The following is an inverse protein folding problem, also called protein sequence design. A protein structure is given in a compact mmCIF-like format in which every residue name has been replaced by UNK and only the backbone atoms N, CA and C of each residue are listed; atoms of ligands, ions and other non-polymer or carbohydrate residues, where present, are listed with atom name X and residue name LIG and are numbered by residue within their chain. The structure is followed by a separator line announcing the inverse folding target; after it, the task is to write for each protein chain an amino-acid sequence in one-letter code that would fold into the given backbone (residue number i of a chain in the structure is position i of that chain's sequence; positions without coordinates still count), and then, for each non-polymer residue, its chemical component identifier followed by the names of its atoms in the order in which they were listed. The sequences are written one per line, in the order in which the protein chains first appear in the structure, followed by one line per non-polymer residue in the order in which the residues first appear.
data_IF_532624414759
#
_entry.id   IF_532624414759
#
_cell.length_a   1.000
_cell.length_b   1.000
_cell.length_c   1.000
_cell.angle_alpha   90.00
_cell.angle_beta   90.00
_cell.angle_gamma   90.00
#
_symmetry.space_group_name_H-M   'P 1'
#
loop_
_entity.id
_entity.type
_entity.pdbx_description
1 polymer ?
#
# COMPACT_ATOMS: atom_id res chain seq x y z
N UNK A 1 -16.71 -6.68 8.87
CA UNK A 1 -17.09 -7.78 8.17
C UNK A 1 -18.07 -7.85 7.11
N UNK A 2 -19.60 -7.73 8.09
CA UNK A 2 -20.66 -7.86 6.96
C UNK A 2 -20.68 -7.42 6.09
N UNK A 3 -20.47 -6.36 6.26
CA UNK A 3 -20.57 -4.98 4.74
C UNK A 3 -19.04 -5.17 4.27
N UNK A 4 -17.99 -4.93 4.87
CA UNK A 4 -16.56 -5.01 3.89
C UNK A 4 -16.08 -6.11 2.99
N UNK A 5 -16.95 -7.40 4.00
CA UNK A 5 -16.02 -8.46 3.15
C UNK A 5 -16.25 -8.54 1.65
N UNK A 6 -17.68 -8.86 0.85
CA UNK A 6 -18.06 -8.68 -0.72
C UNK A 6 -17.11 -7.48 -1.17
N UNK A 7 -16.85 -6.35 -1.22
CA UNK A 7 -16.08 -5.12 -1.28
C UNK A 7 -14.35 -5.30 -1.37
N UNK A 8 -13.82 -6.14 -0.31
CA UNK A 8 -12.78 -6.88 -0.25
C UNK A 8 -12.59 -7.77 -0.91
N UNK A 9 -13.20 -9.03 -0.82
CA UNK A 9 -13.18 -9.97 -1.67
C UNK A 9 -13.12 -9.46 -3.41
N UNK A 10 -13.98 -8.84 -3.62
CA UNK A 10 -13.99 -8.20 -5.23
C UNK A 10 -12.69 -7.30 -5.69
N UNK A 11 -12.59 -6.52 -5.02
CA UNK A 11 -10.53 -6.38 -5.15
C UNK A 11 -9.75 -6.68 -5.32
N UNK A 12 -9.81 -8.43 -3.88
CA UNK A 12 -8.45 -9.40 -4.90
C UNK A 12 -8.67 -10.05 -5.98
N UNK A 13 -10.08 -10.35 -6.09
CA UNK A 13 -10.59 -11.28 -7.02
C UNK A 13 -9.98 -10.39 -8.44
N UNK A 14 -10.63 -8.89 -8.89
CA UNK A 14 -10.36 -8.25 -9.61
C UNK A 14 -8.59 -8.06 -9.89
N UNK A 15 -7.79 -8.11 -8.78
CA UNK A 15 -6.02 -8.26 -8.72
C UNK A 15 -6.15 -9.26 -9.83
N UNK A 16 -6.14 -10.39 -8.86
CA UNK A 16 -6.45 -11.83 -9.32
C UNK A 16 -6.75 -12.36 -11.04
N UNK A 17 -7.43 -11.51 -11.37
CA UNK A 17 -8.17 -12.08 -12.68
C UNK A 17 -6.96 -10.96 -13.74
N UNK A 18 -7.14 -9.42 -13.42
CA UNK A 18 -6.50 -9.07 -14.29
C UNK A 18 -4.70 -8.31 -13.98
N UNK A 19 -4.21 -8.81 -13.02
CA UNK A 19 -3.19 -8.53 -12.69
C UNK A 19 -2.99 -7.06 -12.47
N UNK A 20 -3.52 -6.39 -12.30
CA UNK A 20 -3.62 -4.91 -12.08
C UNK A 20 -4.55 -4.32 -11.03
N UNK A 21 -4.34 -3.16 -10.51
CA UNK A 21 -5.14 -2.45 -9.44
C UNK A 21 -6.01 -1.76 -10.09
N UNK A 22 -7.08 -1.26 -9.58
CA UNK A 22 -8.23 -0.65 -9.67
C UNK A 22 -7.85 0.78 -9.89
N UNK A 23 -8.23 1.81 -11.22
CA UNK A 23 -7.51 3.22 -11.07
C UNK A 23 -7.75 3.82 -9.36
N UNK A 24 -6.57 4.50 -9.15
CA UNK A 24 -6.50 5.17 -8.12
C UNK A 24 -6.38 4.55 -6.50
N UNK A 25 -6.06 3.16 -6.62
CA UNK A 25 -6.00 2.42 -5.44
C UNK A 25 -4.39 2.33 -5.29
N UNK A 26 -3.80 2.86 -6.28
CA UNK A 26 -2.22 3.36 -5.75
C UNK A 26 -2.37 4.21 -5.19
N UNK A 27 -3.26 5.25 -5.18
CA UNK A 27 -2.72 7.15 -5.11
C UNK A 27 -2.51 6.92 -3.08
N UNK A 28 -1.60 7.93 -2.78
CA UNK A 28 -0.79 7.36 -2.07
C UNK A 28 -0.81 9.24 -1.29
N UNK A 29 -0.54 9.84 -0.41
CA UNK A 29 -0.27 11.06 0.26
C UNK A 29 1.58 10.73 1.06
N UNK A 30 2.26 11.50 0.83
CA UNK A 30 3.70 11.98 1.14
C UNK A 30 3.60 12.68 2.61
N UNK A 31 3.76 12.42 3.66
CA UNK A 31 3.77 12.18 4.67
C UNK A 31 5.07 12.82 4.94
N UNK A 32 5.99 13.64 5.30
CA UNK A 32 7.00 14.01 5.69
C UNK A 32 7.43 14.27 7.46
N UNK A 33 8.31 13.64 7.56
CA UNK A 33 8.33 13.29 9.20
C UNK A 33 9.79 13.75 9.70
N UNK A 34 9.67 14.71 10.34
CA UNK A 34 10.93 15.41 10.73
C UNK A 34 11.97 13.91 11.65
N UNK A 35 13.19 14.43 11.08
CA UNK A 35 14.07 12.89 11.93
C UNK A 35 15.00 13.81 13.15
N UNK A 36 15.26 15.22 13.18
CA UNK A 36 15.54 15.91 14.23
C UNK A 36 14.92 17.26 14.66
N UNK A 37 15.05 17.90 15.66
CA UNK A 37 13.85 18.94 16.43
C UNK A 37 13.97 20.20 15.60
N UNK A 38 14.84 20.46 14.89
CA UNK A 38 15.16 21.69 13.69
C UNK A 38 15.56 21.65 12.64
N UNK A 39 14.27 20.63 11.55
CA UNK A 39 15.12 20.16 10.52
C UNK A 39 15.23 21.11 9.11
N UNK A 40 16.45 21.90 8.84
CA UNK A 40 17.12 22.49 7.53
C UNK A 40 16.67 22.85 6.50
N UNK A 41 16.61 21.11 6.15
CA UNK A 41 16.85 20.43 4.63
C UNK A 41 15.69 19.66 4.48
N UNK A 42 15.67 18.95 3.51
CA UNK A 42 14.82 18.18 3.15
C UNK A 42 15.25 16.63 3.11
N UNK A 43 16.62 16.29 3.46
CA UNK A 43 17.72 15.33 3.65
C UNK A 43 16.91 15.12 5.54
N UNK A 44 16.68 16.03 5.98
CA UNK A 44 16.04 15.67 7.19
C UNK A 44 14.72 15.43 8.19
N UNK A 45 13.89 14.89 6.81
CA UNK A 45 12.85 13.94 6.73
C UNK A 45 12.63 12.91 6.30
N UNK A 46 11.78 12.09 7.10
CA UNK A 46 11.82 10.77 6.29
C UNK A 46 10.56 10.92 5.42
N UNK A 47 10.57 10.46 4.49
CA UNK A 47 8.84 10.33 3.45
C UNK A 47 8.34 8.79 4.27
N UNK A 48 7.14 9.29 4.51
CA UNK A 48 6.41 7.79 4.17
C UNK A 48 5.67 7.87 3.18
N UNK A 49 4.68 7.09 3.04
CA UNK A 49 3.75 7.32 1.55
C UNK A 49 2.38 6.44 2.27
N UNK A 50 1.52 7.09 2.80
CA UNK A 50 0.85 7.29 3.10
C UNK A 50 -0.31 6.36 2.01
N UNK A 51 -0.05 4.97 1.55
CA UNK A 51 -1.12 4.42 0.81
C UNK A 51 -2.02 3.49 1.57
N UNK A 52 -3.38 3.18 1.10
CA UNK A 52 -4.37 2.80 1.07
C UNK A 52 -4.15 1.39 1.76
N UNK A 53 -4.74 0.45 2.92
CA UNK A 53 -4.85 -0.81 3.03
C UNK A 53 -4.84 -2.21 2.27
N UNK A 54 -5.63 -1.61 1.13
CA UNK A 54 -5.86 -2.26 -0.09
C UNK A 54 -4.37 -2.86 -0.84
N UNK A 55 -4.08 -1.84 -1.10
CA UNK A 55 -2.69 -1.81 -1.79
C UNK A 55 -1.92 -2.90 -0.94
N UNK A 56 -1.73 -2.65 0.23
CA UNK A 56 -0.76 -3.15 1.12
C UNK A 56 -0.56 -4.62 1.68
N UNK A 57 -2.37 -4.99 1.64
CA UNK A 57 -2.74 -6.73 1.93
C UNK A 57 -2.75 -7.48 0.48
N UNK A 58 -2.31 -6.65 -1.09
CA UNK A 58 -1.92 -7.27 -2.18
C UNK A 58 -0.52 -7.15 -1.97
N UNK A 59 -0.06 -6.66 -1.87
CA UNK A 59 1.68 -6.52 -1.88
C UNK A 59 2.23 -7.67 -0.83
N UNK A 60 1.57 -7.82 0.28
CA UNK A 60 1.56 -8.76 1.44
C UNK A 60 1.69 -10.10 0.72
N UNK A 61 0.84 -10.48 -0.06
CA UNK A 61 0.22 -11.86 -0.73
C UNK A 61 0.90 -11.74 -1.82
N UNK A 62 1.16 -10.92 -2.44
CA UNK A 62 2.69 -10.72 -3.47
C UNK A 62 3.99 -11.27 -2.68
N UNK A 63 4.14 -10.67 -1.56
CA UNK A 63 5.60 -10.84 -0.97
C UNK A 63 5.70 -12.29 -0.06
N UNK A 64 4.20 -13.17 0.28
CA UNK A 64 4.32 -14.12 0.77
C UNK A 64 4.72 -15.52 -1.10
N UNK A 65 4.04 -15.29 -1.82
CA UNK A 65 4.53 -15.72 -3.10
C UNK A 65 5.50 -16.12 -3.43
N UNK A 66 6.34 -14.05 -2.97
CA UNK A 66 7.99 -14.81 -3.83
C UNK A 66 8.80 -15.66 -2.68
N UNK A 67 8.15 -15.44 -1.19
CA UNK A 67 9.57 -16.23 -0.25
C UNK A 67 8.98 -17.56 -0.30
N UNK A 68 8.71 -18.14 -1.19
CA UNK A 68 8.60 -19.51 -1.53
C UNK A 68 9.28 -20.01 -2.60
N UNK A 69 9.89 -19.55 -3.49
CA UNK A 69 10.88 -19.09 -4.47
C UNK A 69 11.82 -18.72 -4.89
N UNK A 70 11.54 -17.62 -3.84
CA UNK A 70 13.09 -17.10 -3.49
C UNK A 70 13.79 -17.35 -2.23
#
# INVERSE_FOLDING_TARGET
WGVLKPEFRRFVDEFHIHGSFPRGSNASFLALIPKTTHPQSLNDYRPISLIGCMYKVIAKLLENRLRSVL
#
